data_IF_626915398985
#
_entry.id   IF_626915398985
#
_cell.length_a   1.000
_cell.length_b   1.000
_cell.length_c   1.000
_cell.angle_alpha   90.00
_cell.angle_beta   90.00
_cell.angle_gamma   90.00
#
_symmetry.space_group_name_H-M   'P 1'
#
loop_
_entity.id
_entity.type
_entity.pdbx_description
1 polymer ?
#
# COMPACT_ATOMS: atom_id res chain seq x y z
N UNK A 1 16.01 0.48 -8.64
CA UNK A 1 16.69 0.19 -7.55
C UNK A 1 17.76 -1.18 -7.24
N UNK A 2 18.65 -1.09 -7.26
CA UNK A 2 19.63 -2.60 -7.14
C UNK A 2 19.07 -3.23 -5.79
N UNK A 3 19.54 -4.25 -5.19
CA UNK A 3 19.64 -5.06 -4.20
C UNK A 3 20.53 -4.71 -3.06
N UNK A 4 21.27 -4.36 -3.33
CA UNK A 4 22.38 -3.52 -2.01
C UNK A 4 22.12 -2.31 -2.09
N UNK A 5 21.21 -1.67 -2.73
CA UNK A 5 20.63 -0.37 -2.15
C UNK A 5 19.46 -0.91 -1.41
N UNK A 6 18.79 -1.65 -1.57
CA UNK A 6 17.94 -2.09 -0.43
C UNK A 6 18.51 -2.82 0.63
N UNK A 7 19.58 -3.61 0.95
CA UNK A 7 19.92 -4.14 2.19
C UNK A 7 20.55 -3.05 2.69
N UNK A 8 21.07 -1.72 2.22
CA UNK A 8 21.32 -0.37 2.79
C UNK A 8 19.97 0.32 3.19
N UNK A 9 18.65 0.38 2.67
CA UNK A 9 17.82 1.24 2.88
C UNK A 9 17.37 0.12 4.26
N UNK A 10 17.11 -1.28 3.89
CA UNK A 10 16.96 -2.07 4.94
C UNK A 10 17.30 -1.63 6.36
N UNK A 11 18.61 -1.92 6.25
CA UNK A 11 19.70 -1.05 7.40
C UNK A 11 18.74 -0.20 7.98
N UNK A 12 18.70 0.78 7.59
CA UNK A 12 18.62 2.16 7.86
C UNK A 12 16.88 2.15 8.55
N UNK A 13 15.94 1.40 8.17
CA UNK A 13 14.29 1.57 8.06
C UNK A 13 14.56 0.87 9.36
N UNK A 14 15.21 -0.45 9.81
CA UNK A 14 14.97 -1.27 10.96
C UNK A 14 15.66 -0.43 12.00
N UNK A 15 16.59 0.30 12.04
CA UNK A 15 17.05 1.34 12.94
C UNK A 15 15.72 2.33 13.48
N UNK A 16 15.53 2.93 12.04
CA UNK A 16 14.91 4.13 12.24
C UNK A 16 13.46 3.56 12.87
N UNK A 17 12.80 2.19 12.42
CA UNK A 17 11.67 1.55 12.93
C UNK A 17 11.88 1.16 14.66
N UNK A 18 12.91 0.33 15.43
CA UNK A 18 13.42 0.42 16.51
C UNK A 18 13.61 1.54 17.26
N UNK A 19 14.04 2.79 16.83
CA UNK A 19 14.68 3.83 17.07
C UNK A 19 13.08 4.62 17.66
N UNK A 20 12.24 4.95 16.79
CA UNK A 20 11.07 4.97 17.58
C UNK A 20 9.67 3.81 17.84
N UNK A 21 10.13 2.56 17.85
CA UNK A 21 8.91 1.82 18.66
C UNK A 21 8.07 1.55 17.52
N UNK A 22 8.26 1.64 16.50
CA UNK A 22 7.14 1.08 15.13
C UNK A 22 7.26 -0.62 14.84
N UNK A 23 6.63 -0.88 14.92
CA UNK A 23 6.64 -2.57 14.75
C UNK A 23 7.15 -2.41 13.07
N UNK A 24 7.35 -3.42 12.63
CA UNK A 24 8.19 -3.89 11.07
C UNK A 24 6.89 -3.75 9.99
N UNK A 25 5.83 -4.69 10.49
CA UNK A 25 4.33 -4.24 9.65
C UNK A 25 3.66 -3.66 10.00
N UNK A 26 3.89 -2.53 10.26
CA UNK A 26 2.95 -1.17 10.22
C UNK A 26 4.34 -0.32 9.21
N UNK A 27 5.49 -0.46 8.72
CA UNK A 27 6.01 0.12 7.62
C UNK A 27 5.25 -0.10 6.19
N UNK A 28 5.19 0.91 5.30
CA UNK A 28 4.07 0.91 4.44
C UNK A 28 5.03 1.80 3.65
N UNK A 29 5.10 0.95 2.42
CA UNK A 29 6.14 1.58 1.04
C UNK A 29 5.18 1.55 -0.12
N UNK A 30 5.26 2.29 -1.14
CA UNK A 30 5.37 2.45 -2.08
C UNK A 30 6.46 2.32 -3.26
N UNK A 31 6.50 1.90 -4.61
CA UNK A 31 7.56 2.01 -5.33
C UNK A 31 7.51 3.78 -6.01
N UNK A 32 8.48 3.72 -5.78
CA UNK A 32 8.62 5.11 -7.24
C UNK A 32 9.51 5.12 -8.39
N UNK A 33 10.05 5.99 -9.42
CA UNK A 33 10.72 5.73 -10.01
C UNK A 33 11.56 5.10 -10.39
N UNK A 34 12.43 5.71 -9.26
CA UNK A 34 13.70 4.97 -8.66
C UNK A 34 13.68 3.38 -8.31
N UNK A 35 13.18 2.73 -8.25
CA UNK A 35 12.55 1.49 -7.56
C UNK A 35 12.48 0.71 -8.59
N UNK A 36 12.70 1.04 -9.68
CA UNK A 36 12.87 0.10 -11.19
C UNK A 36 14.24 -0.10 -11.43
N UNK A 37 14.47 -1.49 -11.87
CA UNK A 37 15.71 -1.38 -12.18
C UNK A 37 16.07 -1.36 -14.41
N UNK A 38 16.14 0.09 -14.42
CA UNK A 38 16.03 -0.02 -16.21
C UNK A 38 16.80 -0.68 -16.75
N UNK A 39 18.53 -1.44 -16.36
CA UNK A 39 18.89 -2.35 -17.18
C UNK A 39 17.95 -3.79 -17.64
N UNK A 40 17.08 -3.95 -16.33
CA UNK A 40 15.80 -5.08 -16.76
C UNK A 40 14.91 -4.33 -17.60
N UNK A 41 14.64 -3.55 -18.31
CA UNK A 41 13.91 -3.45 -19.17
C UNK A 41 14.09 -3.83 -20.97
N UNK A 42 13.45 -4.78 -21.13
CA UNK A 42 13.81 -5.58 -22.32
C UNK A 42 13.49 -4.56 -23.72
N UNK A 43 13.53 -5.36 -24.67
CA UNK A 43 13.21 -4.43 -25.53
C UNK A 43 11.71 -5.23 -25.99
N UNK A 44 11.12 -6.36 -25.52
CA UNK A 44 9.83 -6.29 -25.67
C UNK A 44 9.12 -5.46 -24.26
N UNK A 45 9.60 -5.34 -23.38
CA UNK A 45 9.07 -4.41 -22.09
C UNK A 45 9.23 -2.70 -22.93
N UNK A 46 10.10 -2.33 -23.41
CA UNK A 46 9.74 -1.24 -23.80
C UNK A 46 8.90 -0.96 -25.39
N UNK A 47 8.19 -1.94 -25.76
CA UNK A 47 7.29 -1.98 -27.03
C UNK A 47 6.13 -1.89 -26.19
N UNK A 48 5.50 -2.85 -25.05
CA UNK A 48 4.90 -3.23 -24.31
C UNK A 48 4.44 -1.64 -23.25
N UNK A 49 5.86 -0.49 -22.88
CA UNK A 49 5.67 0.73 -22.54
C UNK A 49 4.52 1.63 -23.86
N UNK A 50 5.45 1.42 -24.75
CA UNK A 50 5.57 2.15 -26.19
C UNK A 50 3.69 2.11 -26.26
N UNK A 51 3.13 0.92 -26.58
CA UNK A 51 2.04 0.39 -27.25
C UNK A 51 1.05 1.73 -25.89
N UNK A 52 1.32 1.10 -24.49
CA UNK A 52 0.36 1.50 -23.77
C UNK A 52 0.50 3.21 -23.67
N UNK A 53 1.62 4.01 -23.74
CA UNK A 53 1.75 4.84 -23.64
C UNK A 53 0.84 5.85 -24.75
N UNK A 54 0.98 5.22 -26.37
CA UNK A 54 0.28 5.27 -27.40
C UNK A 54 -1.65 5.24 -27.67
N UNK A 55 -1.93 3.97 -26.95
CA UNK A 55 -3.22 3.75 -27.07
C UNK A 55 -3.92 4.10 -25.83
N UNK A 56 -3.66 4.36 -24.61
CA UNK A 56 -4.26 4.53 -23.28
C UNK A 56 -5.14 3.51 -22.73
N UNK A 57 -6.12 3.53 -21.78
CA UNK A 57 -6.39 2.93 -20.83
C UNK A 57 -7.06 1.29 -21.33
N UNK A 58 -7.32 1.20 -22.63
CA UNK A 58 -7.80 -0.10 -22.93
C UNK A 58 -6.63 -1.06 -23.63
N UNK A 59 -5.12 -0.64 -23.69
CA UNK A 59 -3.90 -0.89 -24.17
C UNK A 59 -3.23 -1.47 -22.61
N UNK A 60 -3.03 -0.34 -21.63
CA UNK A 60 -3.18 -0.64 -20.62
C UNK A 60 -3.61 -2.02 -19.89
N UNK A 61 -5.01 -2.03 -20.17
CA UNK A 61 -5.99 -3.37 -19.56
C UNK A 61 -5.65 -5.01 -20.26
N UNK A 62 -5.15 -4.40 -21.60
CA UNK A 62 -4.86 -5.76 -22.48
C UNK A 62 -3.50 -6.14 -22.11
N UNK A 63 -2.44 -5.43 -21.90
CA UNK A 63 -1.18 -5.72 -21.39
C UNK A 63 -1.20 -6.32 -19.73
N UNK A 64 -1.90 -5.92 -19.15
CA UNK A 64 -2.23 -6.11 -17.57
C UNK A 64 -3.21 -7.56 -17.54
N UNK A 65 -3.89 -7.39 -18.47
CA UNK A 65 -4.63 -8.94 -18.33
C UNK A 65 -3.99 -9.83 -18.79
N UNK A 66 -2.63 -9.59 -19.91
CA UNK A 66 -2.33 -10.71 -20.51
C UNK A 66 -0.48 -11.47 -19.42
N UNK A 67 -0.76 -12.51 -18.94
CA UNK A 67 0.18 -12.99 -17.58
C UNK A 67 1.67 -12.87 -17.95
N UNK A 68 2.00 -12.78 -19.16
CA UNK A 68 3.49 -12.79 -19.97
C UNK A 68 4.20 -11.60 -20.37
N UNK A 69 3.43 -10.70 -20.58
CA UNK A 69 3.30 -9.16 -21.06
C UNK A 69 3.45 -8.42 -19.78
N UNK A 70 2.19 -8.53 -18.72
CA UNK A 70 2.74 -8.18 -17.05
C UNK A 70 4.00 -8.63 -16.25
N UNK A 71 4.23 -10.09 -16.39
CA UNK A 71 5.19 -10.37 -16.03
C UNK A 71 6.68 -9.57 -16.29
N UNK A 72 6.80 -9.67 -17.69
CA UNK A 72 7.80 -8.50 -18.39
C UNK A 72 7.52 -7.22 -17.72
N UNK A 73 6.63 -6.06 -17.90
CA UNK A 73 6.88 -4.90 -16.64
C UNK A 73 7.11 -5.17 -15.75
N UNK A 74 6.50 -6.26 -14.40
CA UNK A 74 6.95 -6.32 -13.37
C UNK A 74 8.43 -6.79 -13.01
N UNK A 75 8.96 -7.68 -14.35
CA UNK A 75 10.23 -8.13 -13.86
C UNK A 75 11.32 -6.82 -13.53
N UNK A 76 10.82 -5.39 -13.44
CA UNK A 76 11.90 -4.51 -13.53
C UNK A 76 11.97 -4.27 -11.70
N UNK A 77 10.84 -4.94 -11.11
CA UNK A 77 10.60 -4.41 -9.70
C UNK A 77 11.00 -5.45 -9.13
N UNK A 78 11.97 -6.53 -9.65
CA UNK A 78 12.07 -8.06 -9.00
C UNK A 78 12.57 -7.71 -7.60
N UNK A 79 13.95 -6.65 -7.24
CA UNK A 79 14.68 -6.66 -6.46
C UNK A 79 13.83 -5.42 -5.18
N UNK A 80 12.91 -4.47 -5.67
CA UNK A 80 11.91 -3.68 -4.58
C UNK A 80 10.64 -4.57 -4.60
N UNK A 81 9.95 -5.90 -5.63
CA UNK A 81 9.69 -6.90 -4.90
C UNK A 81 10.01 -7.60 -3.92
N UNK A 82 11.14 -8.14 -4.07
CA UNK A 82 11.72 -8.83 -2.52
C UNK A 82 11.55 -8.44 -1.03
N UNK A 83 12.27 -6.89 -1.71
CA UNK A 83 12.30 -6.11 -0.38
C UNK A 83 11.02 -5.76 0.53
N UNK A 84 10.18 -4.91 -0.30
CA UNK A 84 8.74 -4.49 -0.03
C UNK A 84 8.12 -6.16 0.76
N UNK A 85 8.08 -7.45 0.18
CA UNK A 85 7.46 -8.49 0.67
C UNK A 85 8.07 -8.64 2.20
N UNK A 86 9.34 -8.08 2.31
CA UNK A 86 9.68 -8.27 3.50
C UNK A 86 9.62 -7.77 4.97
N UNK A 87 9.06 -6.45 4.21
CA UNK A 87 8.21 -5.41 5.26
C UNK A 87 6.15 -5.77 4.97
N UNK A 88 5.92 -6.76 4.12
CA UNK A 88 4.85 -6.96 4.31
C UNK A 88 4.04 -6.41 3.06
N UNK A 89 4.85 -5.55 2.23
CA UNK A 89 4.15 -4.45 1.20
C UNK A 89 4.23 -4.60 0.00
N UNK A 90 4.30 -6.08 0.25
CA UNK A 90 4.76 -6.62 -1.43
C UNK A 90 3.34 -5.94 -2.57
N UNK A 91 3.60 -5.86 -3.67
CA UNK A 91 2.96 -5.40 -5.22
C UNK A 91 2.03 -6.64 -5.55
N UNK A 92 1.28 -6.41 -6.07
CA UNK A 92 -0.05 -6.90 -6.26
C UNK A 92 0.45 -7.08 -7.30
N UNK A 93 0.49 -8.97 -7.89
CA UNK A 93 0.72 -9.24 -9.01
C UNK A 93 -0.03 -9.21 -10.15
N UNK A 94 -1.05 -9.05 -9.78
CA UNK A 94 -2.66 -8.68 -11.19
C UNK A 94 -2.85 -6.74 -11.19
N UNK A 95 -1.39 -6.47 -10.67
CA UNK A 95 -1.28 -4.64 -10.88
C UNK A 95 -2.99 -4.13 -10.18
N UNK A 96 -3.31 -4.51 -8.72
CA UNK A 96 -4.21 -4.31 -8.24
C UNK A 96 -3.78 -3.06 -7.10
N UNK A 97 -4.88 -2.43 -6.41
CA UNK A 97 -4.15 -1.71 -5.25
C UNK A 97 -3.96 -3.07 -3.95
N UNK A 98 -2.92 -2.55 -3.16
CA UNK A 98 -2.91 -3.71 -1.83
C UNK A 98 -2.82 -2.24 -0.50
N UNK A 99 -3.26 -3.53 0.44
CA UNK A 99 -4.13 -2.81 1.21
C UNK A 99 -3.77 -4.14 2.38
N UNK A 100 -3.00 -3.83 3.93
CA UNK A 100 -2.76 -4.54 4.55
C UNK A 100 -2.58 -4.08 5.87
N UNK A 101 -3.01 -2.81 6.45
CA UNK A 101 -2.76 -2.09 7.05
C UNK A 101 -4.09 -1.19 7.56
N UNK A 102 -4.40 -1.47 8.57
CA UNK A 102 -5.90 -0.94 9.15
C UNK A 102 -5.76 -0.47 10.93
N UNK A 103 -5.67 1.08 11.26
CA UNK A 103 -5.94 1.51 12.34
C UNK A 103 -6.97 2.46 13.24
N UNK A 104 -7.07 1.50 14.35
CA UNK A 104 -8.56 2.27 15.06
C UNK A 104 -7.44 3.88 15.58
N UNK A 105 -8.47 4.94 15.36
CA UNK A 105 -8.31 6.62 15.28
C UNK A 105 -9.08 6.50 16.63
N UNK A 106 -10.37 5.88 16.81
CA UNK A 106 -11.16 6.12 17.93
C UNK A 106 -11.87 5.03 18.01
N UNK A 107 -12.98 4.87 19.02
CA UNK A 107 -13.91 3.68 19.35
C UNK A 107 -14.72 3.52 18.23
N UNK A 108 -14.28 2.31 17.41
CA UNK A 108 -15.05 2.00 15.79
C UNK A 108 -14.82 3.01 14.91
N UNK A 109 -13.85 4.04 15.19
CA UNK A 109 -13.06 4.94 14.11
C UNK A 109 -12.09 4.15 13.43
N UNK A 110 -11.73 3.77 12.14
CA UNK A 110 -10.84 2.92 11.62
C UNK A 110 -10.52 3.95 9.91
N UNK A 111 -9.28 4.01 10.28
CA UNK A 111 -8.16 3.87 8.89
C UNK A 111 -7.57 3.11 7.93
N UNK A 112 -8.18 2.78 6.88
CA UNK A 112 -7.40 2.08 6.00
C UNK A 112 -5.95 2.38 4.96
N UNK A 113 -4.69 2.02 4.75
CA UNK A 113 -3.74 2.35 4.30
C UNK A 113 -4.11 1.76 3.02
N UNK A 114 -4.16 2.39 1.64
CA UNK A 114 -4.51 2.03 0.32
C UNK A 114 -2.86 2.44 -0.54
N UNK A 115 -2.13 1.46 -1.15
CA UNK A 115 -1.24 1.28 -1.52
C UNK A 115 -1.23 1.21 -2.92
N UNK A 116 -0.78 2.31 -4.15
CA UNK A 116 -0.50 2.27 -5.74
C UNK A 116 0.49 2.39 -5.95
N UNK A 117 0.90 1.81 -6.97
CA UNK A 117 1.80 1.43 -7.76
C UNK A 117 1.82 2.43 -9.19
N UNK A 118 2.06 3.53 -9.37
CA UNK A 118 2.67 4.80 -10.21
C UNK A 118 3.55 4.75 -10.92
N UNK A 119 4.18 3.37 -10.51
CA UNK A 119 5.53 3.60 -11.56
C UNK A 119 5.87 2.61 -12.68
N UNK A 120 4.73 1.23 -12.75
CA UNK A 120 4.79 0.36 -13.77
C UNK A 120 4.77 1.18 -15.01
N UNK A 121 4.62 2.51 -14.96
CA UNK A 121 5.17 2.96 -16.49
C UNK A 121 6.21 3.27 -17.10
N UNK A 122 6.80 3.88 -15.66
CA UNK A 122 8.20 4.67 -15.49
C UNK A 122 9.49 4.22 -16.48
N UNK A 123 9.99 4.85 -17.23
CA UNK A 123 11.22 4.38 -18.27
C UNK A 123 11.94 5.19 -17.96
N UNK A 124 12.21 6.28 -16.67
CA UNK A 124 13.00 7.47 -16.80
C UNK A 124 13.33 8.75 -17.75
N UNK A 125 12.71 8.87 -18.26
CA UNK A 125 12.35 9.78 -18.90
C UNK A 125 10.75 10.43 -19.10
N UNK A 126 10.18 10.22 -18.10
CA UNK A 126 8.52 10.21 -17.98
C UNK A 126 8.57 12.15 -18.32
N UNK A 127 7.59 12.29 -18.53
CA UNK A 127 6.79 13.86 -18.93
C UNK A 127 5.56 14.14 -18.02
N UNK A 128 5.62 15.08 -17.39
CA UNK A 128 4.40 15.52 -16.56
C UNK A 128 3.16 16.07 -17.87
N UNK A 129 4.40 17.20 -18.44
CA UNK A 129 3.12 17.55 -19.55
C UNK A 129 3.96 17.05 -20.95
N UNK A 130 3.16 16.60 -22.02
CA UNK A 130 1.85 15.61 -21.43
C UNK A 130 2.34 14.68 -20.55
N UNK A 131 1.35 14.28 -19.55
CA UNK A 131 1.31 13.35 -18.64
C UNK A 131 1.24 12.24 -19.45
N UNK A 132 2.38 10.92 -19.16
CA UNK A 132 2.62 9.60 -19.69
C UNK A 132 2.13 8.70 -19.02
N UNK A 133 1.63 9.05 -17.37
CA UNK A 133 2.10 7.66 -16.65
C UNK A 133 0.40 7.08 -16.37
N UNK A 134 0.14 6.59 -16.34
CA UNK A 134 -1.22 5.63 -15.60
C UNK A 134 -1.07 4.72 -14.23
N UNK A 135 -2.51 5.08 -13.53
CA UNK A 135 -2.17 4.36 -12.31
C UNK A 135 -2.96 2.99 -13.06
N UNK A 136 -3.97 2.99 -13.82
CA UNK A 136 -4.96 1.97 -14.67
C UNK A 136 -6.20 1.83 -13.78
N UNK A 137 -7.29 1.03 -13.83
CA UNK A 137 -8.78 1.37 -13.30
C UNK A 137 -8.51 0.06 -12.20
N UNK A 138 -7.91 -0.96 -12.73
CA UNK A 138 -7.40 -2.09 -11.41
C UNK A 138 -6.80 -1.59 -10.17
N UNK A 139 -5.86 -0.59 -10.39
CA UNK A 139 -6.00 -0.02 -8.93
C UNK A 139 -6.84 0.87 -8.24
N UNK A 140 -7.22 2.14 -9.09
CA UNK A 140 -7.76 3.28 -8.36
C UNK A 140 -9.27 3.12 -8.49
N UNK A 141 -10.04 1.47 -8.51
CA UNK A 141 -11.53 1.38 -8.83
C UNK A 141 -11.05 0.59 -6.95
N UNK A 142 -11.08 1.54 -6.19
CA UNK A 142 -11.05 1.30 -4.67
C UNK A 142 -12.96 1.21 -4.39
N UNK A 143 -12.97 -0.08 -3.50
CA UNK A 143 -14.02 -0.11 -3.33
C UNK A 143 -14.30 1.05 -1.99
N UNK A 144 -16.04 1.03 -1.93
CA UNK A 144 -16.26 2.10 -0.86
C UNK A 144 -15.77 1.52 0.79
N UNK A 145 -15.88 2.52 1.30
CA UNK A 145 -15.21 1.91 2.97
C UNK A 145 -16.60 2.07 3.51
N UNK A 146 -16.42 0.83 4.29
CA UNK A 146 -17.63 0.95 5.36
C UNK A 146 -17.76 1.44 6.24
N UNK A 147 -19.01 1.40 7.15
CA UNK A 147 -19.49 2.04 8.26
C UNK A 147 -18.15 2.31 9.23
N UNK A 148 -17.55 3.88 9.71
CA UNK A 148 -16.43 3.61 10.80
C UNK A 148 -15.09 3.67 9.95
N UNK A 149 -14.71 3.13 8.58
CA UNK A 149 -13.96 3.24 8.27
C UNK A 149 -13.77 4.31 7.08
N UNK A 150 -12.59 5.18 7.10
CA UNK A 150 -11.81 6.05 6.07
C UNK A 150 -10.43 5.65 5.34
N UNK A 151 -10.36 6.18 4.23
CA UNK A 151 -8.75 5.58 3.24
C UNK A 151 -8.17 6.71 3.32
N UNK A 152 -6.79 6.20 3.24
CA UNK A 152 -5.85 7.11 3.23
C UNK A 152 -4.98 6.49 2.22
N UNK A 153 -4.41 6.95 0.87
CA UNK A 153 -3.90 6.39 -0.06
C UNK A 153 -2.70 6.81 -0.11
N UNK A 154 -1.65 5.74 -0.29
CA UNK A 154 -0.11 6.34 -0.38
C UNK A 154 0.15 6.22 -1.70
N UNK A 155 0.96 6.67 -2.59
CA UNK A 155 1.25 6.51 -3.92
C UNK A 155 2.70 7.31 -4.63
N UNK A 156 3.32 7.11 -5.07
CA UNK A 156 4.46 8.15 -5.32
C UNK A 156 4.63 9.24 -6.55
N UNK A 157 3.31 9.32 -7.64
CA UNK A 157 3.60 10.42 -8.50
C UNK A 157 2.25 10.85 -7.95
N UNK A 158 1.90 12.40 -7.65
CA UNK A 158 0.78 13.18 -7.88
C UNK A 158 -0.01 12.83 -9.03
N UNK A 159 -1.43 13.36 -8.78
CA UNK A 159 -2.44 13.37 -9.49
C UNK A 159 -1.77 13.81 -11.35
N UNK A 160 -1.58 15.00 -11.32
CA UNK A 160 -1.22 15.29 -12.68
C UNK A 160 -0.46 14.98 -13.67
N UNK A 161 0.50 13.55 -13.12
CA UNK A 161 1.76 12.66 -13.66
C UNK A 161 0.54 11.71 -14.48
N UNK A 162 -0.80 11.69 -14.19
CA UNK A 162 -1.67 10.02 -14.83
C UNK A 162 -2.21 10.95 -15.98
N UNK A 163 -2.46 10.47 -16.79
CA UNK A 163 -3.75 10.49 -18.48
C UNK A 163 -4.98 10.39 -17.78
N UNK A 164 -5.07 9.20 -16.52
CA UNK A 164 -6.04 8.77 -16.16
C UNK A 164 -6.63 9.34 -14.97
N UNK A 165 -5.79 10.39 -14.77
CA UNK A 165 -5.80 11.72 -13.98
C UNK A 165 -7.86 12.03 -13.65
N UNK A 166 -8.52 12.18 -14.12
CA UNK A 166 -9.59 12.30 -14.51
C UNK A 166 -10.38 11.54 -13.71
N UNK A 167 -10.58 10.18 -13.88
CA UNK A 167 -11.05 8.57 -13.45
C UNK A 167 -10.18 8.69 -12.23
N UNK A 168 -9.09 8.58 -11.75
CA UNK A 168 -8.59 8.44 -10.36
C UNK A 168 -9.06 9.61 -9.73
N UNK A 169 -9.16 11.24 -10.09
CA UNK A 169 -9.46 11.66 -8.93
C UNK A 169 -11.19 11.57 -8.47
N UNK A 170 -11.84 10.93 -9.64
CA UNK A 170 -13.59 10.96 -9.14
C UNK A 170 -13.67 9.80 -7.49
N UNK A 171 -12.90 9.01 -8.11
CA UNK A 171 -12.37 7.73 -7.01
C UNK A 171 -11.88 8.36 -5.76
N UNK A 172 -10.48 9.60 -5.43
CA UNK A 172 -10.22 9.62 -4.72
C UNK A 172 -11.42 10.86 -4.38
N UNK A 173 -11.63 11.49 -4.71
CA UNK A 173 -12.57 12.62 -3.86
C UNK A 173 -13.83 11.93 -3.53
N UNK A 174 -14.46 10.66 -3.91
CA UNK A 174 -15.79 10.18 -3.57
C UNK A 174 -15.03 9.03 -1.98
N UNK A 175 -13.90 8.71 -2.09
CA UNK A 175 -13.46 7.48 -0.99
C UNK A 175 -12.31 7.71 -0.17
N UNK A 176 -11.56 9.04 -0.59
CA UNK A 176 -10.28 8.83 0.30
C UNK A 176 -10.57 9.92 0.80
N UNK A 177 -9.85 9.89 2.35
CA UNK A 177 -9.90 11.79 3.07
C UNK A 177 -8.25 11.87 3.36
N UNK A 178 -7.31 11.07 2.80
CA UNK A 178 -5.97 11.88 2.48
C UNK A 178 -5.27 11.06 1.66
N UNK A 179 -4.49 12.24 0.81
CA UNK A 179 -3.95 11.24 -0.53
C UNK A 179 -2.27 12.07 -0.31
N UNK A 180 -1.69 10.98 0.02
CA UNK A 180 0.18 10.59 0.35
C UNK A 180 0.64 10.87 -1.40
N UNK A 181 1.10 11.97 -1.70
CA UNK A 181 2.16 11.86 -3.32
C UNK A 181 3.63 11.87 -2.39
N UNK A 182 4.67 11.55 -3.42
CA UNK A 182 6.09 11.83 -3.75
C UNK A 182 6.54 12.73 -4.83
N UNK A 183 7.46 12.69 -5.31
CA UNK A 183 7.81 12.88 -6.84
C UNK A 183 8.58 14.12 -6.72
N UNK A 184 7.90 14.84 -6.35
CA UNK A 184 7.85 16.33 -6.78
C UNK A 184 8.81 17.08 -5.28
N UNK A 185 9.59 16.55 -4.20
CA UNK A 185 10.89 16.95 -3.24
C UNK A 185 9.82 18.30 -2.83
N UNK A 186 8.79 18.77 -2.90
CA UNK A 186 8.00 20.11 -2.84
C UNK A 186 6.81 19.94 -1.81
N UNK A 187 7.05 19.75 -0.65
CA UNK A 187 5.93 19.40 0.07
C UNK A 187 5.25 20.70 0.40
N UNK A 188 3.77 19.79 -0.16
CA UNK A 188 2.61 20.66 0.49
C UNK A 188 1.63 20.15 0.78
N UNK A 189 0.18 21.09 1.17
CA UNK A 189 -0.90 20.55 2.11
C UNK A 189 -2.00 21.25 1.70
N UNK A 190 -2.95 20.87 0.66
CA UNK A 190 -4.00 21.14 -0.03
C UNK A 190 -5.04 20.66 0.85
N UNK A 191 -6.79 21.16 1.38
CA UNK A 191 -7.80 20.41 1.58
C UNK A 191 -8.55 20.98 0.13
N UNK A 192 -9.62 19.91 -0.06
CA UNK A 192 -10.63 20.03 -1.11
C UNK A 192 -11.16 20.02 -0.31
N UNK A 193 -12.44 20.63 0.02
CA UNK A 193 -13.64 20.53 0.78
C UNK A 193 -15.11 20.46 -0.15
N UNK A 194 -15.87 19.43 0.00
CA UNK A 194 -17.10 19.18 -0.65
C UNK A 194 -18.09 19.26 -0.32
N UNK A 195 -18.93 19.90 -0.76
CA UNK A 195 -20.60 20.19 -0.27
C UNK A 195 -20.88 18.93 0.50
N UNK A 196 -20.64 17.83 0.11
CA UNK A 196 -21.34 16.41 1.10
C UNK A 196 -20.71 16.39 2.18
N UNK A 197 -19.93 16.99 2.71
CA UNK A 197 -18.72 16.85 3.80
C UNK A 197 -17.73 16.03 3.26
N UNK A 198 -17.35 15.61 2.74
CA UNK A 198 -16.48 14.27 2.08
C UNK A 198 -15.14 14.88 1.46
N UNK A 199 -14.48 16.19 2.40
CA UNK A 199 -13.29 16.66 2.51
C UNK A 199 -12.50 15.73 2.22
N UNK A 200 -11.04 15.97 1.54
CA UNK A 200 -9.86 15.31 1.23
C UNK A 200 -8.40 15.75 0.77
N UNK A 201 -7.88 15.72 2.10
CA UNK A 201 -6.49 16.37 2.00
C UNK A 201 -5.60 15.90 0.87
N UNK A 202 -4.95 16.46 0.47
CA UNK A 202 -3.81 16.06 -0.87
C UNK A 202 -2.54 16.50 0.00
N UNK A 203 -1.34 15.84 0.24
CA UNK A 203 -0.13 15.91 1.21
C UNK A 203 0.84 15.41 0.01
N UNK A 204 1.59 16.08 -0.52
CA UNK A 204 2.47 16.02 -1.24
C UNK A 204 4.14 15.77 -0.45
N UNK A 205 4.51 15.05 -0.08
CA UNK A 205 5.98 14.49 0.62
C UNK A 205 6.91 15.13 0.24
N UNK A 206 7.85 15.66 1.10
CA UNK A 206 9.04 15.88 0.68
C UNK A 206 10.55 14.99 0.78
N UNK A 207 11.37 15.14 0.39
CA UNK A 207 12.43 14.09 0.66
C UNK A 207 13.74 14.15 1.73
N UNK A 208 13.83 12.52 2.30
CA UNK A 208 14.31 12.84 3.37
C UNK A 208 16.00 13.17 2.88
N UNK A 209 16.32 12.30 1.45
CA UNK A 209 17.19 12.23 0.97
C UNK A 209 17.51 13.14 -0.35
N UNK A 210 17.22 14.25 -0.83
CA UNK A 210 17.28 14.70 -2.45
C UNK A 210 18.58 14.69 -2.68
N UNK A 211 18.38 14.48 -4.61
CA UNK A 211 19.43 14.43 -5.06
C UNK A 211 20.20 15.57 -5.03
N UNK A 212 19.81 16.55 -4.67
CA UNK A 212 20.75 18.13 -4.62
C UNK A 212 19.97 18.78 -3.39
N UNK A 213 21.05 18.87 -2.39
CA UNK A 213 20.47 19.91 -1.79
C UNK A 213 20.58 21.54 -1.47
N UNK A 214 19.76 22.22 -2.21
CA UNK A 214 19.87 23.73 -2.19
C UNK A 214 18.62 24.43 -1.38
N UNK A 215 18.46 25.53 -2.00
CA UNK A 215 17.39 26.32 -1.01
C UNK A 215 16.11 25.79 -1.75
N UNK A 216 15.97 25.06 -2.58
CA UNK A 216 14.77 24.68 -3.35
C UNK A 216 14.52 23.04 -2.77
N UNK A 217 15.43 22.45 -2.41
CA UNK A 217 15.88 20.74 -1.98
C UNK A 217 16.39 20.52 -1.02
N UNK A 218 15.65 20.67 -0.02
CA UNK A 218 16.51 20.22 1.83
C UNK A 218 15.60 18.93 1.89
N UNK A 219 16.68 18.71 2.66
CA UNK A 219 16.34 17.50 3.26
C UNK A 219 14.61 17.58 4.59
N UNK A 220 13.89 16.69 3.92
CA UNK A 220 12.57 16.92 4.65
C UNK A 220 11.99 15.77 4.84
N UNK A 221 10.99 15.69 5.92
CA UNK A 221 9.94 14.70 6.61
C UNK A 221 8.78 15.24 6.83
N UNK A 222 7.58 14.79 7.33
CA UNK A 222 6.35 14.68 7.69
C UNK A 222 6.54 14.15 9.11
N UNK A 223 5.92 14.58 10.36
CA UNK A 223 5.42 13.70 11.23
C UNK A 223 3.88 13.46 11.01
N UNK A 224 3.03 13.19 11.05
CA UNK A 224 1.36 12.94 10.89
C UNK A 224 0.59 12.02 11.68
N UNK A 225 -0.05 12.96 12.59
CA UNK A 225 -0.97 12.29 13.42
C UNK A 225 -2.26 12.35 12.78
N UNK A 226 -2.94 10.91 13.18
CA UNK A 226 -3.95 10.31 13.13
C UNK A 226 -5.00 10.21 13.96
N UNK A 227 -6.21 11.07 14.18
CA UNK A 227 -6.95 11.29 15.39
C UNK A 227 -7.96 11.10 15.11
N UNK A 228 -9.06 10.84 15.81
CA UNK A 228 -10.65 11.42 15.79
C UNK A 228 -11.05 12.05 16.59
N UNK A 229 -11.55 13.92 16.18
CA UNK A 229 -12.56 14.36 16.51
C UNK A 229 -14.05 13.67 17.01
N UNK A 230 -14.31 13.88 18.39
CA UNK A 230 -15.39 13.14 18.62
C UNK A 230 -16.87 14.14 18.59
N UNK A 231 -16.43 15.51 18.46
CA UNK A 231 -17.17 16.71 18.00
C UNK A 231 -18.03 16.59 17.11
N UNK A 232 -17.30 16.38 16.00
CA UNK A 232 -18.21 16.38 14.33
C UNK A 232 -17.81 15.22 13.99
N UNK A 233 -17.38 14.03 14.89
CA UNK A 233 -17.29 12.71 14.20
C UNK A 233 -16.54 12.23 13.07
N UNK A 234 -15.20 13.05 13.05
CA UNK A 234 -14.71 13.51 11.78
C UNK A 234 -12.88 13.53 12.14
N UNK A 235 -12.48 12.60 10.97
CA UNK A 235 -10.87 12.40 10.90
C UNK A 235 -10.28 13.93 11.23
N UNK A 236 -9.16 13.42 12.63
CA UNK A 236 -8.52 14.57 13.01
C UNK A 236 -7.06 14.54 11.89
N UNK A 237 -6.34 15.33 11.57
CA UNK A 237 -5.41 15.19 11.09
C UNK A 237 -3.94 16.33 11.24
N UNK A 238 -2.76 15.93 11.58
CA UNK A 238 -2.00 17.13 12.62
C UNK A 238 -0.40 16.75 11.60
N UNK A 239 -0.39 17.92 11.20
CA UNK A 239 0.77 17.67 10.86
C UNK A 239 1.81 18.83 10.48
N UNK A 240 3.32 17.64 11.18
CA UNK A 240 4.20 18.51 11.25
C UNK A 240 5.81 18.37 10.49
N UNK A 241 5.35 19.73 9.28
CA UNK A 241 6.71 19.32 8.76
C UNK A 241 8.14 19.95 9.48
N UNK A 242 9.21 18.42 9.39
CA UNK A 242 10.89 18.96 9.59
C UNK A 242 11.38 19.21 8.49
N UNK A 243 12.47 20.16 8.46
CA UNK A 243 13.46 20.29 7.31
C UNK A 243 15.01 20.76 8.06
N UNK A 244 15.62 20.10 7.18
CA UNK A 244 16.81 20.65 7.73
C UNK A 244 17.79 21.44 7.98
N UNK A 245 18.29 21.39 9.14
CA UNK A 245 18.74 23.14 9.20
C UNK A 245 20.46 22.34 9.09
N UNK A 246 21.21 22.93 7.93
CA UNK A 246 22.70 22.38 8.34
C UNK A 246 23.43 23.54 9.25
N UNK A 247 23.42 24.30 9.72
CA UNK A 247 24.29 25.40 10.88
C UNK A 247 23.66 24.66 11.86
N UNK A 248 22.66 24.20 12.27
CA UNK A 248 22.37 23.56 13.73
C UNK A 248 22.57 21.77 13.84
N UNK A 249 22.79 21.24 12.41
CA UNK A 249 22.72 20.00 12.34
C UNK A 249 22.22 18.86 12.88
N UNK A 250 20.81 19.62 12.52
CA UNK A 250 19.05 19.00 13.19
C UNK A 250 18.01 19.45 12.35
N UNK A 251 16.99 18.73 11.97
CA UNK A 251 15.83 18.83 11.90
C UNK A 251 15.09 19.71 12.82
N UNK A 252 14.34 20.39 12.13
CA UNK A 252 13.42 22.07 12.90
C UNK A 252 12.15 21.75 12.15
N UNK A 253 11.27 22.84 12.67
CA UNK A 253 10.14 22.65 12.77
C UNK A 253 9.92 23.66 11.39
N UNK A 254 9.22 22.49 10.19
CA UNK A 254 8.90 24.06 9.11
C UNK A 254 7.28 23.91 8.65
N UNK A 255 6.87 25.03 9.92
CA UNK A 255 5.53 25.80 9.50
C UNK A 255 5.22 26.34 8.33
N UNK A 256 5.84 26.88 8.03
CA UNK A 256 6.11 27.67 6.72
C UNK A 256 5.17 27.06 5.25
N UNK A 257 5.76 25.77 5.43
CA UNK A 257 4.91 24.58 4.29
C UNK A 257 3.47 24.29 4.75
N UNK A 258 3.14 24.83 5.73
CA UNK A 258 1.39 24.76 6.15
C UNK A 258 0.63 26.37 5.19
N UNK A 259 1.54 27.07 4.92
CA UNK A 259 0.56 28.10 4.25
C UNK A 259 0.17 28.95 4.83
N UNK A 260 0.30 29.01 6.27
CA UNK A 260 0.27 29.83 7.65
C UNK A 260 -1.30 28.97 7.89
N UNK A 261 -1.00 27.93 7.72
CA UNK A 261 -2.70 27.15 8.52
C UNK A 261 -1.81 26.86 9.83
N UNK A 262 -2.87 25.96 10.24
CA UNK A 262 -2.67 25.54 11.68
C UNK A 262 -2.31 24.46 10.97
N UNK A 263 -1.50 23.30 12.00
CA UNK A 263 -1.52 22.32 11.77
C UNK A 263 -2.22 20.71 11.76
N UNK A 264 -3.43 21.35 12.10
CA UNK A 264 -4.60 20.61 12.84
C UNK A 264 -5.91 20.82 11.60
N UNK A 265 -5.73 19.87 10.92
CA UNK A 265 -7.34 19.63 10.15
C UNK A 265 -7.85 18.57 10.44
N UNK A 266 -9.44 19.42 10.66
CA UNK A 266 -10.40 18.36 10.58
C UNK A 266 -11.46 18.32 9.34
N UNK A 267 -11.21 17.02 9.03
CA UNK A 267 -12.11 16.12 7.17
C UNK A 267 -13.29 15.68 7.70
N UNK A 268 -13.99 16.17 6.93
CA UNK A 268 -15.25 15.51 6.94
C UNK A 268 -15.41 14.15 6.62
N UNK A 269 -15.80 13.05 7.79
CA UNK A 269 -15.55 11.75 7.03
C UNK A 269 -16.67 11.16 7.41
N UNK A 270 -17.39 11.23 6.33
CA UNK A 270 -19.08 10.61 5.93
C UNK A 270 -19.30 8.73 6.95
N UNK A 271 -18.28 8.25 6.58
CA UNK A 271 -17.93 6.95 6.95
C UNK A 271 -18.04 6.79 8.36
N UNK A 272 -17.41 7.78 9.04
CA UNK A 272 -17.62 7.75 10.51
C UNK A 272 -18.35 7.78 11.08
N UNK A 273 -19.13 9.16 10.18
CA UNK A 273 -21.09 9.09 10.90
C UNK A 273 -21.97 8.36 10.55
N UNK A 274 -21.61 7.16 9.58
CA UNK A 274 -22.66 6.06 9.75
C UNK A 274 -22.42 5.03 10.42
N UNK A 275 -21.25 4.57 11.34
CA UNK A 275 -21.39 4.10 12.43
C UNK A 275 -21.88 4.57 13.64
N UNK A 276 -21.64 5.72 14.05
CA UNK A 276 -22.81 6.49 14.54
C UNK A 276 -24.66 6.25 14.55
N UNK A 277 -24.33 6.58 13.13
CA UNK A 277 -26.23 6.15 12.98
C UNK A 277 -26.64 4.73 12.79
N UNK A 278 -25.41 3.55 12.85
CA UNK A 278 -25.86 2.29 13.06
C UNK A 278 -25.85 2.14 14.73
N UNK A 279 -25.15 2.50 15.12
CA UNK A 279 -25.26 2.43 16.93
C UNK A 279 -26.25 2.88 17.84
N UNK A 280 -27.29 3.41 17.26
CA UNK A 280 -27.61 4.46 17.55
C UNK A 280 -29.12 3.32 17.13
N UNK A 281 -29.35 2.94 16.36
CA UNK A 281 -30.40 2.03 15.54
C UNK A 281 -30.53 1.09 16.12
N UNK A 282 -29.40 0.01 16.92
CA UNK A 282 -29.14 -0.88 17.68
C UNK A 282 -29.60 -0.98 19.02
N UNK A 283 -30.05 -0.17 19.83
CA UNK A 283 -30.40 0.58 21.11
C UNK A 283 -31.99 -0.75 20.99
N UNK A 284 -32.22 -1.11 22.20
CA UNK A 284 -33.56 -2.18 22.44
C UNK A 284 -34.64 -1.46 22.27
N UNK A 285 -35.37 -2.45 20.85
CA UNK A 285 -36.42 -1.60 20.41
C UNK A 285 -36.92 -2.41 21.62
N UNK A 286 -38.11 -1.26 21.24
CA UNK A 286 -39.70 -1.64 22.85
C UNK A 286 -40.70 -2.41 22.01
N UNK A 287 -40.80 -3.77 22.69
CA UNK A 287 -41.51 -4.69 22.29
C UNK A 287 -43.57 -3.58 21.84
N UNK A 288 -43.64 -3.22 20.55
CA UNK A 288 -45.24 -3.50 20.65
C UNK A 288 -45.52 -4.34 19.40
N UNK A 289 -46.65 -4.62 19.62
CA UNK A 289 -47.84 -5.46 19.36
C UNK A 289 -48.23 -5.18 17.95
N UNK A 290 -48.38 -6.02 16.88
CA UNK A 290 -49.42 -6.17 16.05
C UNK A 290 -50.93 -5.17 15.58
N UNK A 291 -51.34 -4.92 15.05
CA UNK A 291 -51.73 -6.08 13.80
C UNK A 291 -51.43 -5.28 11.95
N UNK A 292 -51.44 -5.85 11.25
CA UNK A 292 -52.24 -6.76 10.03
C UNK A 292 -52.29 -4.82 9.27
N UNK A 293 -51.57 -4.88 7.68
CA UNK A 293 -52.17 -4.75 7.04
C UNK A 293 -50.82 -5.08 5.62
N UNK A 294 -51.44 -6.06 4.54
CA UNK A 294 -50.04 -6.52 3.85
C UNK A 294 -50.54 -5.54 2.43
N UNK A 295 -49.86 -4.41 1.41
CA UNK A 295 -50.36 -5.12 0.18
C UNK A 295 -49.34 -5.84 -0.46
N UNK A 296 -50.26 -6.26 -1.66
CA UNK A 296 -49.24 -7.62 -2.93
C UNK A 296 -48.68 -6.75 -3.63
N UNK A 297 -47.94 -8.01 -3.90
CA UNK A 297 -46.92 -8.24 -4.73
C UNK A 297 -46.02 -7.40 -5.95
N UNK A 298 -44.91 -7.31 -5.98
CA UNK A 298 -44.33 -7.53 -7.23
C UNK A 298 -43.40 -8.70 -7.28
N UNK A 299 -43.46 -9.56 -8.40
CA UNK A 299 -42.26 -10.83 -8.37
C UNK A 299 -41.21 -10.80 -8.71
N UNK A 300 -40.23 -10.57 -8.12
CA UNK A 300 -38.80 -10.80 -8.04
C UNK A 300 -38.31 -12.05 -8.83
N UNK A 301 -38.17 -12.05 -9.44
CA UNK A 301 -37.16 -13.83 -10.14
C UNK A 301 -35.99 -13.80 -9.60
N UNK A 302 -35.48 -14.90 -8.59
CA UNK A 302 -34.31 -14.93 -8.43
C UNK A 302 -33.37 -15.86 -9.51
N UNK A 303 -31.95 -14.98 -9.98
CA UNK A 303 -31.74 -15.59 -10.77
C UNK A 303 -30.89 -16.53 -9.90
N UNK A 304 -30.27 -17.91 -10.34
CA UNK A 304 -29.64 -19.09 -8.85
C UNK A 304 -28.55 -18.81 -8.79
N UNK A 305 -28.14 -19.06 -7.27
CA UNK A 305 -27.01 -19.46 -6.99
C UNK A 305 -25.71 -18.78 -6.99
N UNK A 306 -25.06 -18.11 -6.61
CA UNK A 306 -23.62 -17.84 -5.89
C UNK A 306 -23.63 -19.05 -4.40
N UNK A 307 -23.59 -19.88 -4.34
CA UNK A 307 -23.52 -20.62 -2.99
C UNK A 307 -22.16 -19.62 -2.17
N UNK A 308 -22.17 -19.09 -1.40
CA UNK A 308 -21.33 -18.44 -0.26
C UNK A 308 -20.71 -19.89 0.31
N UNK A 309 -20.03 -20.02 0.31
CA UNK A 309 -18.49 -21.11 1.10
C UNK A 309 -18.58 -20.28 2.31
N UNK A 310 -19.37 -20.82 3.40
CA UNK A 310 -19.20 -20.22 5.14
C UNK A 310 -17.55 -20.69 4.94
N UNK A 311 -16.87 -19.90 4.34
CA UNK A 311 -15.24 -19.99 4.88
C UNK A 311 -14.87 -20.11 6.38
N UNK A 312 -15.10 -21.66 6.79
CA UNK A 312 -14.18 -21.43 8.53
C UNK A 312 -13.39 -19.87 8.55
N UNK A 313 -13.73 -19.41 9.78
CA UNK A 313 -12.89 -18.57 10.28
C UNK A 313 -11.36 -19.05 10.77
N UNK A 314 -10.65 -19.35 9.18
CA UNK A 314 -9.35 -19.53 8.90
C UNK A 314 -8.66 -18.16 10.07
N UNK A 315 -7.46 -18.71 10.66
CA UNK A 315 -6.93 -17.28 10.74
C UNK A 315 -5.70 -17.00 10.18
N UNK A 316 -6.09 -15.36 10.35
CA UNK A 316 -4.86 -14.81 9.08
C UNK A 316 -3.42 -15.31 9.41
N UNK A 317 -2.80 -15.34 8.44
CA UNK A 317 -1.18 -15.62 8.99
C UNK A 317 -0.70 -14.49 9.35
N UNK A 318 -1.10 -13.55 9.27
CA UNK A 318 -0.29 -12.34 10.11
C UNK A 318 -0.76 -12.38 11.51
N UNK A 319 -2.12 -12.70 12.01
CA UNK A 319 -2.31 -12.66 13.60
C UNK A 319 -1.97 -14.07 14.15
N UNK A 320 -0.68 -14.67 13.53
CA UNK A 320 0.60 -15.48 14.21
C UNK A 320 1.55 -15.15 14.94
N UNK A 321 1.70 -14.94 16.06
CA UNK A 321 3.10 -14.40 16.74
C UNK A 321 4.58 -15.21 15.96
N UNK A 322 5.07 -13.84 15.62
CA UNK A 322 6.36 -14.12 15.03
C UNK A 322 6.63 -14.16 13.25
N UNK A 323 5.00 -13.92 13.01
CA UNK A 323 4.66 -14.14 11.59
C UNK A 323 5.58 -13.18 10.56
N UNK A 324 5.41 -11.68 11.56
CA UNK A 324 6.20 -10.85 10.25
C UNK A 324 7.78 -10.51 10.29
N UNK A 325 8.07 -10.89 11.51
CA UNK A 325 9.78 -11.38 11.32
C UNK A 325 10.23 -12.21 10.76
N UNK A 326 9.69 -13.57 10.48
CA UNK A 326 9.92 -14.76 9.81
C UNK A 326 10.07 -14.16 8.46
N UNK A 327 8.89 -13.62 8.14
CA UNK A 327 8.79 -13.03 7.05
C UNK A 327 9.89 -12.26 6.30
N UNK A 328 9.83 -11.04 6.76
CA UNK A 328 11.17 -10.08 7.19
C UNK A 328 12.33 -10.79 6.51
N UNK A 329 13.15 -11.78 8.05
CA UNK A 329 14.09 -12.93 7.52
C UNK A 329 13.64 -13.51 6.12
N UNK A 330 12.98 -14.38 6.10
CA UNK A 330 12.78 -14.97 5.21
C UNK A 330 12.80 -14.60 3.62
N UNK A 331 12.35 -13.24 3.33
CA UNK A 331 12.65 -12.55 2.02
C UNK A 331 13.83 -11.79 1.95
N UNK A 332 14.41 -10.87 3.04
CA UNK A 332 15.30 -9.65 3.12
C UNK A 332 16.72 -10.97 3.16
N UNK A 333 16.79 -11.61 3.82
CA UNK A 333 17.87 -12.45 4.85
C UNK A 333 18.34 -13.47 3.67
N UNK A 334 17.62 -14.10 3.10
CA UNK A 334 17.86 -15.67 2.28
C UNK A 334 17.83 -15.53 0.68
N UNK A 335 19.20 -15.90 0.24
CA UNK A 335 18.53 -16.02 -0.84
C UNK A 335 17.59 -16.51 -1.54
N UNK A 336 17.70 -16.63 -3.21
CA UNK A 336 16.35 -17.47 -3.72
C UNK A 336 16.81 -18.51 -3.94
N UNK A 337 17.60 -19.44 -3.66
CA UNK A 337 18.16 -21.12 -4.00
C UNK A 337 17.78 -21.22 -2.00
N UNK A 338 17.99 -20.19 -1.37
CA UNK A 338 17.91 -20.84 0.25
C UNK A 338 16.35 -20.95 0.66
N UNK A 339 15.54 -19.91 0.05
CA UNK A 339 14.16 -19.85 -0.13
C UNK A 339 13.26 -21.22 -0.56
N UNK A 340 13.89 -21.81 -2.12
CA UNK A 340 13.25 -22.56 -2.25
C UNK A 340 13.75 -24.18 -1.70
N UNK A 341 15.00 -24.32 -0.82
CA UNK A 341 15.18 -25.25 -0.48
C UNK A 341 14.61 -25.46 0.66
N UNK A 342 14.27 -24.37 2.05
CA UNK A 342 12.93 -24.38 2.38
C UNK A 342 11.91 -25.17 2.29
N UNK A 343 11.60 -24.40 1.10
CA UNK A 343 9.91 -24.26 0.24
C UNK A 343 9.61 -26.00 0.23
N UNK A 344 10.95 -26.59 -0.64
CA UNK A 344 11.08 -28.20 -1.10
C UNK A 344 11.36 -28.73 0.23
N UNK A 345 11.79 -28.70 1.21
CA UNK A 345 12.22 -29.20 2.72
C UNK A 345 10.46 -29.23 3.60
N UNK A 346 9.75 -28.27 3.52
CA UNK A 346 8.85 -28.27 3.83
C UNK A 346 7.84 -29.04 3.08
N UNK A 347 7.79 -29.60 1.82
CA UNK A 347 6.66 -29.93 0.99
C UNK A 347 5.70 -28.88 0.06
N UNK A 348 6.21 -27.79 0.73
CA UNK A 348 5.35 -26.75 -0.04
C UNK A 348 5.79 -27.11 -2.01
N UNK A 349 6.19 -27.63 -2.15
CA UNK A 349 6.47 -27.68 -3.69
C UNK A 349 7.05 -28.79 -3.99
N UNK A 350 6.60 -29.48 -5.04
CA UNK A 350 6.47 -30.64 -5.10
C UNK A 350 8.07 -30.70 -5.96
N UNK A 351 8.60 -31.73 -5.49
CA UNK A 351 10.18 -32.03 -5.92
C UNK A 351 10.59 -32.43 -7.48
N UNK A 352 9.51 -32.53 -8.44
CA UNK A 352 9.46 -32.76 -9.81
C UNK A 352 9.07 -31.33 -10.10
N UNK A 353 8.28 -30.82 -9.38
CA UNK A 353 8.17 -28.67 -10.48
C UNK A 353 9.19 -28.58 -11.31
N UNK A 354 8.63 -28.29 -12.53
CA UNK A 354 9.72 -27.17 -13.12
C UNK A 354 9.16 -26.25 -13.59
N UNK A 355 8.05 -25.39 -12.81
CA UNK A 355 7.33 -23.89 -12.29
C UNK A 355 8.12 -23.20 -12.38
N UNK A 356 8.69 -22.04 -13.05
CA UNK A 356 9.47 -21.13 -12.34
C UNK A 356 8.56 -19.92 -11.25
N UNK A 357 8.73 -20.40 -10.21
CA UNK A 357 8.59 -19.68 -9.35
C UNK A 357 8.81 -17.98 -9.24
N UNK A 358 8.00 -17.61 -9.00
CA UNK A 358 7.73 -16.15 -8.61
C UNK A 358 7.93 -15.30 -7.24
N UNK A 359 7.45 -14.35 -6.51
CA UNK A 359 8.10 -13.87 -6.08
C UNK A 359 6.63 -13.95 -4.98
N UNK A 360 5.83 -13.43 -5.55
CA UNK A 360 3.98 -13.88 -5.05
C UNK A 360 3.87 -15.42 -5.15
N UNK A 361 4.24 -16.15 -5.60
CA UNK A 361 4.20 -17.40 -5.58
C UNK A 361 4.99 -17.99 -4.39
N UNK A 362 6.44 -17.67 -4.02
CA UNK A 362 6.77 -17.38 -2.75
C UNK A 362 5.95 -17.86 -2.19
N UNK A 363 5.49 -16.09 -1.53
CA UNK A 363 4.70 -15.84 -0.88
C UNK A 363 3.48 -16.22 -0.13
N UNK A 364 2.97 -17.03 -0.96
CA UNK A 364 1.56 -17.82 -1.08
C UNK A 364 1.61 -18.78 -0.66
N UNK A 365 2.98 -19.50 -1.25
CA UNK A 365 3.59 -20.79 -0.18
C UNK A 365 4.00 -20.43 1.16
N UNK A 366 4.44 -19.34 1.69
CA UNK A 366 4.67 -18.96 2.42
C UNK A 366 3.75 -19.04 3.59
N UNK A 367 2.71 -18.07 3.23
CA UNK A 367 1.45 -17.89 3.90
C UNK A 367 0.47 -19.06 3.89
N UNK A 368 0.68 -20.41 3.02
CA UNK A 368 -0.04 -21.41 3.23
C UNK A 368 0.96 -22.59 4.67
N UNK A 369 1.99 -22.62 4.34
CA UNK A 369 2.56 -23.27 5.23
C UNK A 369 2.82 -22.46 6.97
N UNK A 370 2.38 -20.81 7.17
CA UNK A 370 2.24 -20.89 8.40
C UNK A 370 0.50 -21.29 8.60
N UNK A 371 -0.41 -21.11 7.92
CA UNK A 371 -2.09 -21.60 8.10
C UNK A 371 -1.62 -23.37 8.31
N UNK A 372 -0.86 -24.22 7.82
CA UNK A 372 -0.68 -25.37 8.39
C UNK A 372 0.13 -25.68 9.62
N UNK A 373 0.79 -24.35 10.28
CA UNK A 373 0.96 -24.14 11.71
C UNK A 373 2.78 -24.49 11.75
N UNK A 374 3.66 -24.45 10.41
CA UNK A 374 4.82 -24.77 10.01
C UNK A 374 5.82 -23.47 10.30
N UNK A 375 4.95 -22.44 10.53
CA UNK A 375 5.87 -21.23 10.60
C UNK A 375 7.72 -21.52 12.03
N UNK A 376 7.35 -22.30 13.41
CA UNK A 376 8.67 -22.94 13.75
C UNK A 376 9.68 -23.30 12.71
N UNK A 377 9.22 -23.76 11.94
CA UNK A 377 10.22 -24.97 11.02
C UNK A 377 10.61 -24.36 10.07
N UNK A 378 10.01 -22.99 9.56
CA UNK A 378 10.49 -21.91 8.45
C UNK A 378 11.29 -20.97 9.61
N UNK A 379 11.59 -20.80 11.09
CA UNK A 379 12.26 -19.65 11.49
C UNK A 379 13.26 -20.77 11.47
N UNK A 380 13.41 -22.03 12.19
CA UNK A 380 14.95 -22.49 12.74
C UNK A 380 15.13 -23.11 11.03
N UNK A 381 14.92 -23.24 10.10
CA UNK A 381 15.77 -23.40 8.58
C UNK A 381 16.05 -21.90 7.89
N UNK A 382 15.34 -20.86 8.75
CA UNK A 382 16.06 -19.62 8.40
C UNK A 382 17.49 -19.33 8.85
N UNK A 383 17.56 -19.58 10.10
CA UNK A 383 18.45 -19.39 11.22
C UNK A 383 19.34 -20.28 10.51
N UNK A 384 19.23 -21.33 10.51
CA UNK A 384 20.49 -22.17 10.18
C UNK A 384 21.05 -22.28 8.98
N UNK A 385 20.84 -21.49 7.86
CA UNK A 385 20.84 -20.91 6.69
C UNK A 385 21.61 -19.85 6.36
N UNK A 386 21.19 -18.92 7.45
CA UNK A 386 21.85 -17.40 7.48
C UNK A 386 23.73 -17.90 8.50
N UNK A 387 23.41 -18.63 9.73
CA UNK A 387 24.79 -19.35 10.12
C UNK A 387 25.47 -19.76 9.60
N UNK A 388 24.81 -20.51 8.68
CA UNK A 388 25.73 -21.60 7.50
C UNK A 388 26.47 -20.74 6.64
N UNK A 389 26.00 -19.82 6.29
CA UNK A 389 26.69 -18.66 5.24
C UNK A 389 27.23 -17.48 5.86
N UNK A 390 27.03 -17.18 7.59
CA UNK A 390 28.15 -16.28 7.92
C UNK A 390 29.45 -17.39 8.46
N UNK A 391 29.51 -18.39 8.83
CA UNK A 391 30.44 -18.95 8.99
C UNK A 391 31.04 -19.80 7.76
N UNK A 392 30.76 -19.46 6.51
CA UNK A 392 31.47 -19.80 5.05
C UNK A 392 32.24 -18.72 4.83
N UNK A 393 32.04 -17.29 5.23
CA UNK A 393 32.85 -16.05 4.69
C UNK A 393 34.26 -15.82 5.64
N UNK A 394 34.23 -16.86 6.58
CA UNK A 394 34.91 -16.56 7.89
C UNK A 394 36.36 -17.61 7.38
#
# INVERSE_FOLDING_TARGET
GTWEQYEAAGEWLDKLAAGIGCEIHRVQMVPGNHDLDRDKLSVGGSKLLEYIREGGAAEYEEVIANENDRSTLFSRFEDYGRFSVGYNCGLDDEAKYATNLRIEVGPGRWIRFVRLNSALLCHGREREEPAELMIGARQFTIPRPVAGEEIVVLVHHPLHWYKDAQEVRQYVDSRVRVFISGHEHDPKVQVNKFDDNCDVMMLAAGAAVPFKSDDTYTYTYNIIEFDWDESSDSLSVAIHPRTWNPAKTSFEADNKRLGGSEPQFILGSPNFRKAGLAAVDSGPKPSADTPDHVPEHVEFVPTEDAEVDTEETATMPSDVEGYELALLRFFRDLFESDRLRILLALDAIPAESNERMNQGMERKLFDWLVREGRLPEIIEMTDRLIAERNEGEM
#
